data_IF_703861855166
#
_entry.id   IF_703861855166
#
_cell.length_a   1.000
_cell.length_b   1.000
_cell.length_c   1.000
_cell.angle_alpha   90.00
_cell.angle_beta   90.00
_cell.angle_gamma   90.00
#
_symmetry.space_group_name_H-M   'P 1'
#
loop_
_entity.id
_entity.type
_entity.pdbx_description
1 polymer ?
#
# COMPACT_ATOMS: atom_id res chain seq x y z
N UNK A 1 -67.35 32.59 26.23
CA UNK A 1 -66.94 31.13 25.92
C UNK A 1 -65.41 31.46 26.52
N UNK A 2 -65.61 30.75 27.86
CA UNK A 2 -64.81 30.25 28.93
C UNK A 2 -63.29 30.56 28.38
N UNK A 3 -62.25 31.30 28.72
CA UNK A 3 -61.60 31.61 29.94
C UNK A 3 -60.79 30.13 30.35
N UNK A 4 -59.35 30.08 31.30
CA UNK A 4 -58.51 31.28 32.31
C UNK A 4 -57.12 30.36 32.58
N UNK A 5 -56.45 31.13 32.53
CA UNK A 5 -55.06 30.58 33.16
C UNK A 5 -55.59 29.84 34.69
N UNK A 6 -54.11 29.41 35.27
CA UNK A 6 -53.42 29.27 36.35
C UNK A 6 -52.74 28.69 36.43
N UNK A 7 -51.16 28.83 36.71
CA UNK A 7 -50.04 28.45 37.73
C UNK A 7 -50.32 28.13 39.12
N UNK A 8 -49.18 27.60 39.87
CA UNK A 8 -48.58 27.59 40.84
C UNK A 8 -48.86 27.12 42.11
N UNK A 9 -47.50 26.33 43.31
CA UNK A 9 -46.94 26.31 44.09
C UNK A 9 -47.27 25.14 45.08
N UNK A 10 -46.49 24.16 45.24
CA UNK A 10 -45.64 24.04 46.89
C UNK A 10 -47.01 23.77 47.97
N UNK A 11 -46.92 22.43 49.23
CA UNK A 11 -46.05 22.14 50.13
C UNK A 11 -45.92 21.23 50.14
N UNK A 12 -44.69 20.70 50.62
CA UNK A 12 -44.31 20.24 52.01
C UNK A 12 -45.16 19.17 53.12
N UNK A 13 -44.18 18.18 53.30
CA UNK A 13 -44.42 17.94 54.58
C UNK A 13 -43.37 16.74 55.38
N UNK A 14 -42.78 16.76 56.72
CA UNK A 14 -41.51 16.02 57.03
C UNK A 14 -42.17 15.15 57.69
N UNK A 15 -41.10 14.15 58.12
CA UNK A 15 -40.64 13.29 59.43
C UNK A 15 -39.45 12.87 59.23
N UNK A 16 -39.20 11.88 59.90
CA UNK A 16 -37.48 11.44 60.21
C UNK A 16 -36.92 10.51 60.47
N UNK A 17 -35.76 10.07 59.90
CA UNK A 17 -34.99 8.60 60.32
C UNK A 17 -35.01 7.46 59.79
N UNK A 18 -33.92 6.58 60.35
CA UNK A 18 -32.84 7.26 60.99
C UNK A 18 -31.82 6.19 59.80
N UNK A 19 -29.94 6.63 59.97
CA UNK A 19 -29.55 5.77 59.10
C UNK A 19 -29.00 4.85 59.46
N UNK A 20 -28.14 3.78 58.69
CA UNK A 20 -27.25 2.67 59.47
C UNK A 20 -25.97 3.43 58.18
N UNK A 21 -24.31 2.60 59.03
CA UNK A 21 -23.45 2.90 58.53
C UNK A 21 -22.63 2.27 57.72
N UNK A 22 -21.68 2.13 57.39
CA UNK A 22 -20.53 2.19 56.15
C UNK A 22 -20.10 0.27 56.27
N UNK A 23 -20.76 -0.01 55.10
CA UNK A 23 -20.34 -1.60 54.97
C UNK A 23 -18.64 -1.56 54.38
N UNK A 24 -17.69 -2.62 54.98
CA UNK A 24 -16.50 -3.19 54.92
C UNK A 24 -16.40 -3.79 53.75
N UNK A 25 -15.73 -3.96 52.79
CA UNK A 25 -15.34 -4.57 51.74
C UNK A 25 -14.94 -6.23 52.39
N UNK A 26 -15.39 -6.65 52.12
CA UNK A 26 -14.84 -8.35 52.08
C UNK A 26 -13.56 -8.99 50.95
N UNK A 27 -13.00 -9.56 51.45
CA UNK A 27 -12.11 -10.70 51.22
C UNK A 27 -12.09 -11.16 49.79
N UNK A 28 -10.98 -10.49 48.50
CA UNK A 28 -11.77 -11.61 47.67
C UNK A 28 -11.09 -13.15 47.74
N UNK A 29 -12.22 -13.78 47.53
CA UNK A 29 -11.66 -15.45 47.20
C UNK A 29 -10.51 -15.67 45.77
N UNK A 30 -10.00 -16.38 46.21
CA UNK A 30 -9.59 -17.32 45.12
C UNK A 30 -10.00 -18.35 44.27
N UNK A 31 -10.26 -18.30 43.00
CA UNK A 31 -10.35 -19.01 41.96
C UNK A 31 -10.21 -20.19 41.90
N UNK A 32 -10.85 -21.38 42.33
CA UNK A 32 -10.57 -22.77 42.44
C UNK A 32 -10.15 -22.99 40.57
N UNK A 33 -9.22 -23.90 40.60
CA UNK A 33 -8.56 -24.27 39.51
C UNK A 33 -9.90 -25.21 38.76
N UNK A 34 -9.80 -25.52 38.02
CA UNK A 34 -11.01 -26.46 37.04
C UNK A 34 -10.29 -27.60 36.86
N UNK A 35 -10.55 -28.92 37.12
CA UNK A 35 -10.17 -30.23 37.36
C UNK A 35 -9.59 -30.57 35.42
N UNK A 36 -8.05 -30.96 35.73
CA UNK A 36 -7.54 -31.68 34.23
C UNK A 36 -8.56 -32.92 33.83
N UNK A 37 -8.72 -32.95 31.95
CA UNK A 37 -9.50 -33.92 32.12
C UNK A 37 -8.28 -34.91 31.69
N UNK A 38 -8.42 -36.06 32.32
CA UNK A 38 -7.38 -37.10 32.12
C UNK A 38 -7.08 -37.26 30.56
N UNK A 39 -6.15 -37.94 29.67
CA UNK A 39 -5.77 -38.14 28.65
C UNK A 39 -6.08 -39.31 28.18
N UNK A 40 -6.37 -39.97 27.35
CA UNK A 40 -6.73 -41.38 26.50
C UNK A 40 -5.32 -41.55 25.71
N UNK A 41 -4.93 -42.94 25.59
CA UNK A 41 -4.10 -43.62 25.65
C UNK A 41 -3.57 -42.73 23.98
N UNK A 42 -2.50 -42.67 23.68
CA UNK A 42 -1.83 -42.52 22.25
C UNK A 42 -1.38 -44.03 21.72
N UNK A 43 -2.06 -44.59 20.73
CA UNK A 43 -1.22 -45.55 19.90
C UNK A 43 -0.53 -45.32 19.68
N UNK A 44 0.24 -46.41 19.18
CA UNK A 44 2.08 -46.74 18.87
C UNK A 44 2.25 -46.53 17.73
N UNK A 45 2.97 -45.88 17.32
CA UNK A 45 3.45 -45.67 15.84
C UNK A 45 4.39 -46.76 15.49
N UNK A 46 3.78 -46.86 14.11
CA UNK A 46 4.91 -48.44 13.36
C UNK A 46 6.07 -47.95 13.29
N UNK A 47 7.00 -48.42 12.91
CA UNK A 47 8.40 -48.06 13.29
C UNK A 47 9.05 -48.09 11.19
N UNK A 48 9.44 -47.04 11.53
CA UNK A 48 9.81 -46.61 9.66
C UNK A 48 11.16 -48.01 9.18
N UNK A 49 10.90 -49.18 8.03
CA UNK A 49 11.77 -49.92 7.77
C UNK A 49 13.04 -49.35 7.10
N UNK A 50 14.18 -49.35 7.38
CA UNK A 50 15.38 -48.65 6.99
C UNK A 50 15.74 -49.27 4.88
N UNK A 51 16.10 -48.01 4.61
CA UNK A 51 16.84 -48.65 3.43
C UNK A 51 16.81 -49.11 1.72
N UNK A 52 16.86 -48.26 0.80
CA UNK A 52 17.47 -48.10 -0.07
C UNK A 52 18.20 -46.97 -0.45
N UNK A 53 19.38 -47.57 -0.88
CA UNK A 53 20.49 -46.16 -1.47
C UNK A 53 20.14 -45.79 -2.85
N UNK A 54 20.18 -45.05 -3.30
CA UNK A 54 20.25 -44.59 -4.63
C UNK A 54 21.49 -43.47 -4.85
N UNK A 55 22.41 -44.02 -6.08
CA UNK A 55 23.70 -43.49 -6.33
C UNK A 55 23.62 -41.95 -6.79
N UNK A 56 24.41 -41.58 -6.25
CA UNK A 56 25.03 -40.07 -7.05
C UNK A 56 25.75 -40.05 -8.21
N UNK A 57 25.60 -38.71 -8.67
CA UNK A 57 27.07 -38.91 -10.44
C UNK A 57 28.04 -37.89 -9.44
N UNK A 58 29.28 -38.44 -9.81
CA UNK A 58 30.96 -38.94 -9.89
C UNK A 58 31.20 -37.22 -9.80
N UNK A 59 32.27 -36.98 -9.63
CA UNK A 59 32.86 -35.50 -9.61
C UNK A 59 33.67 -34.96 -11.03
N UNK A 60 33.13 -34.04 -11.66
CA UNK A 60 33.94 -33.67 -12.68
C UNK A 60 35.48 -33.18 -12.31
N UNK A 61 36.31 -33.74 -13.05
CA UNK A 61 37.99 -33.17 -12.73
C UNK A 61 38.15 -32.21 -13.44
N UNK A 62 38.45 -31.32 -12.56
CA UNK A 62 39.34 -29.61 -13.13
C UNK A 62 40.46 -29.96 -13.62
N UNK A 63 40.92 -29.32 -14.83
CA UNK A 63 41.45 -29.65 -15.60
C UNK A 63 41.94 -27.68 -15.78
N UNK A 64 42.64 -27.29 -15.72
CA UNK A 64 43.87 -26.10 -16.05
C UNK A 64 44.62 -26.50 -17.14
N UNK A 65 44.91 -25.41 -18.20
CA UNK A 65 45.76 -25.33 -18.58
C UNK A 65 45.85 -24.16 -20.04
N UNK A 66 46.70 -23.16 -20.08
CA UNK A 66 46.67 -21.80 -20.79
C UNK A 66 46.99 -22.09 -21.88
N UNK A 67 46.29 -21.31 -23.03
CA UNK A 67 46.90 -21.19 -24.27
C UNK A 67 46.55 -19.49 -25.26
N UNK A 68 47.90 -18.64 -24.62
CA UNK A 68 48.16 -17.19 -25.40
C UNK A 68 47.22 -17.38 -26.71
N UNK A 69 47.25 -16.12 -27.52
CA UNK A 69 46.97 -15.76 -28.73
C UNK A 69 47.07 -14.07 -28.87
N UNK A 70 47.81 -13.76 -30.02
CA UNK A 70 48.72 -13.17 -29.75
C UNK A 70 47.91 -12.22 -30.83
N UNK A 71 48.46 -10.93 -30.40
CA UNK A 71 47.62 -9.55 -31.05
C UNK A 71 48.87 -9.23 -32.09
N UNK A 72 48.69 -9.76 -33.38
CA UNK A 72 48.61 -8.51 -34.46
C UNK A 72 47.94 -8.12 -35.38
N UNK A 73 48.47 -6.72 -35.70
CA UNK A 73 47.34 -6.30 -36.63
C UNK A 73 47.77 -5.57 -37.64
N UNK A 74 46.97 -4.61 -38.47
CA UNK A 74 47.69 -3.79 -39.70
C UNK A 74 46.53 -4.00 -41.26
N UNK A 75 46.30 -2.78 -41.69
CA UNK A 75 46.03 -2.42 -43.06
C UNK A 75 44.88 -2.79 -43.43
N UNK A 76 43.76 -1.35 -43.22
CA UNK A 76 43.79 -0.46 -44.45
C UNK A 76 43.33 -0.77 -45.52
N UNK A 77 41.69 -0.05 -46.16
CA UNK A 77 41.78 0.16 -47.26
C UNK A 77 40.43 1.83 -47.37
N UNK A 78 41.27 1.84 -48.40
CA UNK A 78 40.68 3.48 -48.95
C UNK A 78 39.71 4.00 -49.60
N UNK A 79 38.94 4.97 -49.35
CA UNK A 79 38.01 5.78 -49.59
C UNK A 79 37.43 5.89 -51.00
N UNK A 80 36.34 5.26 -51.25
CA UNK A 80 35.56 5.87 -52.66
C UNK A 80 34.23 6.30 -51.80
N UNK A 81 33.58 7.59 -50.97
CA UNK A 81 33.08 8.37 -52.09
C UNK A 81 31.36 8.71 -51.72
N UNK A 82 30.92 9.11 -51.29
CA UNK A 82 29.24 9.23 -51.21
C UNK A 82 28.73 9.88 -49.84
N UNK A 83 28.62 11.01 -49.85
CA UNK A 83 27.57 12.04 -48.84
C UNK A 83 25.76 11.70 -48.82
N UNK A 84 25.25 11.38 -48.23
CA UNK A 84 24.02 11.40 -48.14
C UNK A 84 23.49 12.82 -47.62
N UNK A 85 22.79 13.02 -48.61
CA UNK A 85 22.07 14.22 -48.27
C UNK A 85 21.03 14.46 -46.94
N UNK A 86 20.54 15.60 -46.31
CA UNK A 86 19.77 15.60 -45.32
C UNK A 86 18.29 15.20 -45.59
N UNK A 87 17.90 13.97 -45.75
CA UNK A 87 16.73 13.30 -46.52
C UNK A 87 15.53 12.97 -45.10
N UNK A 88 14.17 13.89 -44.51
CA UNK A 88 13.30 13.66 -44.57
C UNK A 88 13.49 12.88 -42.31
N UNK A 89 12.73 13.91 -41.66
CA UNK A 89 12.59 13.83 -40.49
C UNK A 89 11.02 12.60 -40.58
N UNK A 90 11.31 11.48 -40.82
CA UNK A 90 10.12 10.54 -40.45
C UNK A 90 10.25 10.07 -39.08
N UNK A 91 9.25 11.47 -38.44
CA UNK A 91 8.99 11.60 -36.92
C UNK A 91 7.80 10.28 -37.04
N UNK A 92 7.80 9.22 -37.31
CA UNK A 92 7.38 7.85 -36.72
C UNK A 92 7.16 8.15 -35.36
N UNK A 93 6.66 8.17 -34.24
CA UNK A 93 6.09 8.54 -33.20
C UNK A 93 6.06 7.17 -32.88
N UNK A 94 7.24 6.31 -32.18
CA UNK A 94 6.62 4.93 -31.88
C UNK A 94 5.95 5.54 -30.79
N UNK A 95 4.43 4.52 -30.86
CA UNK A 95 3.43 4.40 -30.21
C UNK A 95 4.12 3.93 -28.82
N UNK A 96 3.65 4.44 -27.88
CA UNK A 96 4.23 3.81 -25.76
C UNK A 96 4.05 2.74 -26.27
N UNK A 97 2.46 2.37 -26.59
CA UNK A 97 1.79 1.19 -26.66
C UNK A 97 2.57 0.01 -27.55
N UNK A 98 3.85 0.24 -28.26
CA UNK A 98 4.36 -0.97 -29.02
C UNK A 98 5.53 -1.85 -28.58
N UNK A 99 5.59 -1.76 -27.26
CA UNK A 99 6.48 -2.65 -26.68
C UNK A 99 5.84 -3.36 -25.41
N UNK A 100 4.24 -3.25 -24.78
CA UNK A 100 3.78 -4.29 -24.07
C UNK A 100 3.02 -5.43 -24.78
N UNK A 101 3.91 -6.93 -24.70
CA UNK A 101 3.21 -7.62 -25.49
C UNK A 101 1.51 -8.61 -24.81
N UNK A 102 0.80 -7.75 -25.27
CA UNK A 102 -0.61 -8.18 -24.30
C UNK A 102 -1.29 -7.43 -25.70
N UNK A 103 -2.71 -7.85 -25.77
CA UNK A 103 -3.68 -7.55 -26.61
C UNK A 103 -3.84 -5.82 -26.26
N UNK A 104 -4.10 -4.93 -27.40
CA UNK A 104 -3.97 -3.18 -26.94
C UNK A 104 -5.60 -3.17 -26.63
N UNK A 105 -6.66 -4.24 -26.41
CA UNK A 105 -7.88 -3.98 -25.88
C UNK A 105 -7.88 -3.95 -24.60
N UNK A 106 -6.89 -4.99 -23.83
CA UNK A 106 -6.83 -5.13 -22.54
C UNK A 106 -6.20 -3.61 -21.82
N UNK A 107 -5.73 -2.59 -22.45
CA UNK A 107 -5.50 -1.37 -22.23
C UNK A 107 -6.38 -0.70 -21.40
N UNK A 108 -7.44 -0.17 -21.76
CA UNK A 108 -8.25 0.60 -21.68
C UNK A 108 -9.16 0.09 -20.03
N UNK A 109 -9.26 -1.19 -20.09
CA UNK A 109 -9.68 -2.16 -18.84
C UNK A 109 -9.02 -1.78 -17.48
N UNK A 110 -7.48 -2.51 -17.52
CA UNK A 110 -6.52 -2.08 -17.20
C UNK A 110 -6.59 -0.63 -16.42
N UNK A 111 -6.82 0.44 -17.07
CA UNK A 111 -6.10 1.65 -16.70
C UNK A 111 -7.80 2.05 -15.84
N UNK A 112 -8.88 1.74 -16.57
CA UNK A 112 -10.19 1.34 -15.89
C UNK A 112 -10.11 0.91 -14.46
N UNK A 113 -9.94 -0.34 -14.13
CA UNK A 113 -9.77 -0.95 -13.30
C UNK A 113 -8.94 -0.31 -12.05
N UNK A 114 -7.69 -0.09 -13.02
CA UNK A 114 -6.76 0.92 -11.51
C UNK A 114 -7.30 2.19 -11.22
N UNK A 115 -8.08 3.23 -12.20
CA UNK A 115 -8.54 4.23 -12.01
C UNK A 115 -9.56 4.31 -10.54
N UNK A 116 -10.71 2.88 -10.77
CA UNK A 116 -11.43 2.63 -9.29
C UNK A 116 -10.40 2.57 -8.16
N UNK A 117 -9.14 2.28 -7.95
CA UNK A 117 -8.09 2.19 -6.96
C UNK A 117 -7.01 1.95 -7.24
N UNK A 118 -6.83 3.74 -6.46
CA UNK A 118 -5.73 4.87 -6.78
C UNK A 118 -4.55 3.87 -6.33
N UNK A 119 -4.96 2.84 -5.31
CA UNK A 119 -3.31 1.85 -4.75
C UNK A 119 -2.65 1.61 -5.63
N UNK A 120 -3.65 1.00 -6.63
CA UNK A 120 -3.20 -0.16 -7.88
C UNK A 120 -2.81 0.63 -9.12
N UNK A 121 -1.13 0.20 -10.00
CA UNK A 121 -1.39 1.04 -11.00
C UNK A 121 -1.83 0.08 -12.25
N UNK A 122 -1.96 0.59 -13.33
CA UNK A 122 -2.15 -0.42 -14.31
C UNK A 122 -1.06 -1.75 -14.70
N UNK A 123 0.29 -0.82 -14.70
CA UNK A 123 1.33 -1.83 -14.35
C UNK A 123 0.88 -3.40 -13.44
N UNK A 124 1.05 -2.83 -12.77
CA UNK A 124 0.40 -3.81 -10.85
C UNK A 124 -0.24 -4.72 -11.81
N UNK A 125 -1.56 -4.36 -11.77
CA UNK A 125 -2.48 -5.30 -12.71
C UNK A 125 -2.46 -6.12 -13.42
N UNK A 126 -1.36 -5.77 -14.88
CA UNK A 126 -0.81 -6.44 -15.53
C UNK A 126 0.12 -7.40 -15.25
N UNK A 127 1.08 -7.06 -14.79
CA UNK A 127 1.77 -7.99 -14.51
C UNK A 127 1.52 -9.35 -13.21
N UNK A 128 0.65 -8.70 -12.28
CA UNK A 128 -0.56 -9.67 -12.05
C UNK A 128 -1.08 -11.17 -12.57
N UNK A 129 -1.85 -10.33 -13.45
CA UNK A 129 -2.57 -11.05 -14.58
C UNK A 129 -1.47 -12.05 -15.40
N UNK A 130 -0.33 -11.40 -15.63
CA UNK A 130 0.96 -12.30 -16.41
C UNK A 130 1.15 -13.48 -15.49
N UNK A 131 1.57 -13.28 -14.18
CA UNK A 131 2.31 -14.07 -13.17
C UNK A 131 1.08 -15.01 -12.81
N UNK A 132 -0.54 -14.73 -13.18
CA UNK A 132 -1.58 -15.94 -12.69
C UNK A 132 -1.65 -17.00 -13.92
N UNK A 133 -1.70 -16.39 -15.08
CA UNK A 133 -1.70 -17.33 -16.12
C UNK A 133 -1.30 -17.06 -17.44
N UNK A 134 -0.10 -16.05 -17.44
CA UNK A 134 0.51 -15.32 -18.50
C UNK A 134 -0.26 -14.63 -19.75
N UNK A 135 -1.10 -14.53 -19.23
CA UNK A 135 -2.57 -13.96 -19.91
C UNK A 135 -3.76 -15.16 -20.63
N UNK A 136 -3.22 -16.13 -20.63
CA UNK A 136 -4.09 -17.44 -21.02
C UNK A 136 -5.25 -17.44 -20.12
N UNK A 137 -6.38 -18.24 -20.70
CA UNK A 137 -8.06 -18.28 -20.54
C UNK A 137 -7.83 -19.48 -20.03
N UNK A 138 -6.43 -20.73 -20.99
CA UNK A 138 -7.05 -22.33 -20.45
C UNK A 138 -7.26 -22.85 -19.28
N UNK A 139 -8.02 -23.08 -18.98
CA UNK A 139 -8.44 -24.15 -17.15
C UNK A 139 -7.65 -24.81 -17.10
N UNK A 140 -7.55 -25.78 -18.04
CA UNK A 140 -6.40 -26.78 -17.94
C UNK A 140 -4.95 -26.55 -17.35
N UNK A 141 -4.15 -25.59 -17.62
CA UNK A 141 -3.05 -24.92 -17.07
C UNK A 141 -3.50 -24.09 -15.47
N UNK A 142 -4.64 -23.54 -15.65
CA UNK A 142 -5.50 -22.76 -14.22
C UNK A 142 -5.67 -23.81 -13.08
N UNK A 143 -5.53 -25.29 -13.21
CA UNK A 143 -5.49 -26.41 -11.96
C UNK A 143 -7.41 -26.24 -11.77
N UNK A 144 -8.26 -26.08 -12.79
CA UNK A 144 -9.21 -25.60 -12.86
C UNK A 144 -10.05 -23.66 -12.29
N UNK A 145 -9.16 -22.77 -12.16
CA UNK A 145 -9.66 -21.39 -12.31
C UNK A 145 -9.59 -20.89 -13.61
N UNK A 146 -10.20 -19.95 -13.91
CA UNK A 146 -11.49 -19.46 -15.61
C UNK A 146 -10.65 -18.09 -15.57
N UNK A 147 -10.10 -17.83 -16.79
CA UNK A 147 -9.77 -16.87 -17.71
C UNK A 147 -8.63 -16.31 -16.67
N UNK A 148 -7.91 -14.85 -17.49
CA UNK A 148 -6.98 -14.37 -17.55
C UNK A 148 -6.53 -13.92 -16.28
N UNK A 149 -7.42 -13.68 -15.38
CA UNK A 149 -7.03 -13.32 -13.94
C UNK A 149 -7.16 -14.57 -12.69
N UNK A 150 -7.34 -15.88 -13.57
CA UNK A 150 -7.61 -17.16 -12.54
C UNK A 150 -8.58 -17.28 -11.40
N UNK A 151 -10.11 -16.64 -11.71
CA UNK A 151 -10.57 -17.12 -10.79
C UNK A 151 -11.26 -18.29 -10.54
N UNK A 152 -11.94 -18.53 -9.29
CA UNK A 152 -12.12 -19.62 -9.04
C UNK A 152 -14.11 -18.92 -9.17
N UNK A 153 -14.89 -20.23 -8.92
CA UNK A 153 -15.99 -20.18 -9.22
C UNK A 153 -16.72 -19.36 -7.67
N UNK A 154 -16.65 -19.35 -6.57
CA UNK A 154 -16.32 -18.68 -5.58
C UNK A 154 -16.33 -17.28 -5.36
N UNK A 155 -14.90 -16.86 -5.99
CA UNK A 155 -14.19 -15.55 -6.11
C UNK A 155 -14.85 -15.04 -6.98
N UNK A 156 -15.33 -15.87 -8.47
CA UNK A 156 -16.14 -14.97 -9.36
C UNK A 156 -17.25 -14.27 -9.13
N UNK A 157 -18.20 -15.35 -8.12
CA UNK A 157 -19.61 -14.91 -7.65
C UNK A 157 -19.26 -14.15 -6.89
N UNK A 158 -18.16 -13.45 -6.13
CA UNK A 158 -18.19 -12.27 -5.34
C UNK A 158 -17.35 -10.92 -6.14
N UNK A 159 -16.46 -11.37 -7.27
CA UNK A 159 -16.08 -9.67 -7.81
C UNK A 159 -16.69 -10.08 -9.10
N UNK A 160 -17.14 -10.83 -9.67
CA UNK A 160 -17.56 -10.90 -11.21
C UNK A 160 -18.84 -10.20 -11.43
N UNK A 161 -18.21 -9.07 -12.66
CA UNK A 161 -19.73 -8.22 -12.96
C UNK A 161 -19.28 -8.41 -14.62
N UNK A 162 -20.65 -7.96 -15.42
CA UNK A 162 -20.73 -7.53 -16.89
C UNK A 162 -20.18 -6.03 -16.82
N UNK A 163 -18.99 -5.57 -17.17
CA UNK A 163 -18.59 -4.62 -16.90
C UNK A 163 -18.44 -4.20 -18.17
N UNK A 164 -18.60 -4.74 -19.54
CA UNK A 164 -18.81 -4.41 -20.85
C UNK A 164 -19.84 -4.22 -21.51
N UNK A 165 -20.73 -4.76 -20.52
CA UNK A 165 -21.84 -4.40 -21.27
C UNK A 165 -22.50 -5.09 -22.37
N UNK A 166 -22.06 -6.42 -22.35
CA UNK A 166 -22.31 -7.37 -23.41
C UNK A 166 -23.28 -8.04 -23.15
N UNK A 167 -23.95 -8.39 -21.74
CA UNK A 167 -25.16 -8.67 -21.11
C UNK A 167 -24.44 -10.20 -20.72
N UNK A 168 -23.55 -10.76 -20.51
CA UNK A 168 -22.95 -11.81 -19.52
C UNK A 168 -21.60 -11.67 -18.62
N UNK A 169 -21.84 -11.72 -17.44
CA UNK A 169 -20.81 -12.12 -16.82
C UNK A 169 -19.81 -13.50 -17.19
N UNK A 170 -18.74 -13.41 -17.26
CA UNK A 170 -17.90 -14.39 -17.57
C UNK A 170 -16.33 -14.34 -16.44
N UNK A 171 -15.93 -14.97 -16.41
CA UNK A 171 -14.31 -15.14 -15.97
C UNK A 171 -13.36 -15.02 -17.09
N UNK A 172 -14.14 -15.73 -18.11
CA UNK A 172 -13.04 -15.92 -19.79
C UNK A 172 -13.24 -14.43 -20.71
N UNK A 173 -14.05 -13.65 -19.90
CA UNK A 173 -14.30 -12.19 -20.72
C UNK A 173 -12.95 -11.28 -20.18
N UNK A 174 -12.26 -11.10 -21.27
CA UNK A 174 -10.99 -10.08 -20.66
C UNK A 174 -11.42 -9.01 -19.48
N UNK A 175 -12.38 -8.27 -20.29
CA UNK A 175 -13.12 -7.05 -19.85
C UNK A 175 -13.53 -7.10 -17.97
N UNK A 176 -14.03 -8.01 -18.42
CA UNK A 176 -14.93 -8.47 -16.91
C UNK A 176 -13.87 -9.20 -15.62
N UNK A 177 -13.33 -9.68 -16.14
CA UNK A 177 -11.80 -10.52 -15.70
C UNK A 177 -10.77 -9.41 -14.75
N UNK A 178 -10.72 -8.31 -16.00
CA UNK A 178 -9.51 -7.34 -15.31
C UNK A 178 -10.26 -6.24 -14.44
N UNK A 179 -11.66 -6.22 -14.74
CA UNK A 179 -11.96 -5.56 -13.52
C UNK A 179 -12.97 -6.20 -12.04
N UNK A 180 -12.87 -7.24 -12.54
CA UNK A 180 -13.45 -8.00 -11.28
C UNK A 180 -11.63 -7.92 -10.36
N UNK A 181 -10.75 -8.45 -11.15
CA UNK A 181 -9.23 -8.14 -10.55
C UNK A 181 -8.96 -7.16 -9.11
N UNK A 182 -9.05 -5.67 -10.38
CA UNK A 182 -9.03 -4.37 -9.94
C UNK A 182 -10.00 -3.98 -8.69
N UNK A 183 -11.62 -4.64 -8.72
CA UNK A 183 -12.31 -4.60 -7.45
C UNK A 183 -12.06 -5.94 -6.26
N UNK A 184 -11.18 -6.43 -6.61
CA UNK A 184 -10.57 -7.59 -5.78
C UNK A 184 -9.54 -7.14 -4.80
N UNK A 185 -8.90 -6.63 -5.64
CA UNK A 185 -7.33 -6.20 -4.98
C UNK A 185 -7.40 -4.41 -4.63
N UNK A 186 -8.37 -3.44 -4.75
CA UNK A 186 -9.19 -2.63 -4.73
C UNK A 186 -9.47 -2.97 -2.86
N UNK A 187 -10.48 -3.80 -2.74
CA UNK A 187 -11.21 -4.00 -1.44
C UNK A 187 -9.87 -4.73 -0.37
N UNK A 188 -8.81 -5.29 -0.74
CA UNK A 188 -7.85 -5.66 -0.01
C UNK A 188 -6.74 -4.42 0.09
N UNK A 189 -6.50 -4.00 -1.12
CA UNK A 189 -5.46 -2.18 -0.38
C UNK A 189 -6.50 -1.19 0.46
N UNK A 190 -7.81 -1.32 0.42
CA UNK A 190 -8.40 -0.50 1.83
C UNK A 190 -8.11 -1.28 2.96
N UNK A 191 -8.25 -2.51 2.92
CA UNK A 191 -7.99 -2.80 4.01
C UNK A 191 -6.64 -3.27 4.96
N UNK A 192 -5.59 -3.40 3.73
CA UNK A 192 -4.66 -3.32 4.64
C UNK A 192 -4.63 -1.96 4.25
N UNK A 193 -4.97 -0.61 3.81
CA UNK A 193 -4.51 0.42 4.01
C UNK A 193 -5.09 0.68 5.56
N UNK A 194 -6.11 0.40 5.92
CA UNK A 194 -6.72 0.42 7.29
C UNK A 194 -5.80 -0.09 8.75
N UNK A 195 -5.36 -1.28 8.06
CA UNK A 195 -4.43 -2.06 8.76
C UNK A 195 -2.98 -1.67 9.50
N UNK A 196 -2.46 -0.81 8.26
CA UNK A 196 -1.61 0.03 8.04
C UNK A 196 -1.70 0.99 8.91
N UNK A 197 -2.87 2.13 9.05
CA UNK A 197 -2.78 2.82 9.91
C UNK A 197 -3.21 3.11 11.49
N UNK A 198 -3.59 2.15 11.33
CA UNK A 198 -3.99 1.49 13.11
C UNK A 198 -2.56 0.92 13.62
N UNK A 199 -1.39 0.95 12.77
CA UNK A 199 -0.05 0.71 13.38
C UNK A 199 -0.07 -1.12 13.33
N UNK A 200 -0.93 -1.92 12.69
CA UNK A 200 -0.64 -3.46 12.80
C UNK A 200 -0.16 -3.56 11.94
N UNK A 201 0.61 -3.33 10.58
CA UNK A 201 1.45 -3.92 9.73
C UNK A 201 1.76 -2.64 9.46
N UNK A 202 3.04 -3.05 8.77
CA UNK A 202 3.63 -2.20 7.63
C UNK A 202 4.48 -2.72 7.05
N UNK A 203 4.81 -1.82 6.25
CA UNK A 203 5.36 -1.93 4.65
C UNK A 203 4.42 -1.34 3.42
N UNK A 204 5.21 -1.80 1.97
CA UNK A 204 4.73 -1.26 1.30
C UNK A 204 3.52 -1.49 0.94
N UNK A 205 2.30 -0.49 0.13
CA UNK A 205 0.67 -0.79 0.05
C UNK A 205 0.51 -1.79 -0.84
N UNK A 206 1.18 -1.45 -1.94
CA UNK A 206 1.06 -2.35 -3.38
C UNK A 206 1.97 -4.02 -2.97
N UNK A 207 2.66 -3.99 -2.10
CA UNK A 207 3.67 -5.31 -1.55
C UNK A 207 2.42 -6.34 -0.91
N UNK A 208 1.67 -5.37 -0.10
CA UNK A 208 1.06 -5.71 1.39
C UNK A 208 -0.75 -6.09 0.32
N UNK A 209 -0.42 -5.45 -0.61
CA UNK A 209 -1.98 -5.57 -0.96
C UNK A 209 -1.88 -7.02 -2.04
N UNK A 210 -1.21 -7.37 -3.04
CA UNK A 210 0.07 -8.25 -3.17
C UNK A 210 -0.34 -9.33 -2.61
N UNK A 211 0.24 -9.16 -1.22
CA UNK A 211 0.03 -10.28 -0.52
C UNK A 211 -0.64 -11.04 0.40
N UNK A 212 -1.54 -9.98 0.58
CA UNK A 212 -3.17 -10.17 1.21
C UNK A 212 -3.75 -11.26 -0.31
N UNK A 213 -3.20 -10.53 -1.58
CA UNK A 213 -3.73 -11.62 -2.62
C UNK A 213 -3.64 -13.10 -2.72
N UNK A 214 -2.60 -12.68 -1.98
CA UNK A 214 -1.65 -14.18 -2.87
C UNK A 214 -2.17 -15.10 -1.43
N UNK A 215 -1.72 -14.89 0.10
CA UNK A 215 -2.55 -15.85 1.00
C UNK A 215 -2.88 -15.09 2.14
N UNK A 216 -4.09 -14.39 2.02
CA UNK A 216 -5.21 -13.91 2.56
C UNK A 216 -4.65 -12.81 3.58
N UNK A 217 -5.21 -11.93 4.03
CA UNK A 217 -5.40 -10.90 4.94
C UNK A 217 -4.99 -11.07 6.43
N UNK A 218 -5.51 -12.31 6.61
CA UNK A 218 -5.17 -12.74 8.18
C UNK A 218 -3.68 -13.06 8.46
N UNK A 219 -2.86 -13.52 7.03
CA UNK A 219 -1.83 -13.54 7.12
C UNK A 219 -1.19 -12.73 7.16
N UNK A 220 -0.99 -11.41 6.67
CA UNK A 220 -0.30 -9.98 6.69
C UNK A 220 -0.51 -9.49 8.09
N UNK A 221 -2.17 -9.95 8.45
CA UNK A 221 -2.22 -9.01 9.69
C UNK A 221 -1.16 -9.78 10.89
N UNK A 222 -1.33 -10.93 11.07
CA UNK A 222 -0.44 -11.77 11.67
C UNK A 222 0.80 -11.38 11.82
N UNK A 223 1.10 -11.22 10.54
CA UNK A 223 2.73 -11.18 10.34
C UNK A 223 3.19 -9.99 10.37
N UNK A 224 2.16 -8.74 10.81
CA UNK A 224 2.28 -7.51 11.02
C UNK A 224 3.52 -6.53 9.38
N UNK A 225 3.32 -7.48 8.36
CA UNK A 225 4.26 -7.33 7.52
C UNK A 225 3.91 -8.01 6.04
N UNK A 226 4.88 -8.08 5.03
CA UNK A 226 4.57 -8.96 4.01
C UNK A 226 4.98 -10.75 4.48
N UNK A 227 4.08 -11.25 4.53
CA UNK A 227 4.54 -12.94 5.07
C UNK A 227 5.58 -13.83 4.26
N UNK A 228 6.23 -14.63 4.70
CA UNK A 228 7.37 -15.32 4.08
C UNK A 228 6.61 -16.28 3.27
N UNK A 229 5.39 -16.83 3.00
CA UNK A 229 4.58 -17.31 1.72
C UNK A 229 3.96 -16.68 0.99
N UNK A 230 3.82 -15.68 0.76
CA UNK A 230 4.02 -14.32 0.03
C UNK A 230 5.36 -14.07 -0.94
N UNK A 231 6.40 -14.38 -0.57
CA UNK A 231 7.49 -13.39 -1.13
C UNK A 231 7.41 -13.95 -2.44
N UNK A 232 7.07 -15.60 -2.85
CA UNK A 232 7.78 -15.91 -4.66
C UNK A 232 6.61 -15.65 -5.10
N UNK A 233 5.16 -15.70 -4.87
CA UNK A 233 4.45 -14.36 -5.73
C UNK A 233 5.06 -12.96 -5.66
N UNK A 234 5.32 -12.37 -4.73
CA UNK A 234 6.03 -11.05 -5.18
C UNK A 234 7.03 -10.99 -5.76
N UNK A 235 8.04 -12.02 -5.70
CA UNK A 235 8.68 -11.70 -6.70
C UNK A 235 8.32 -11.93 -8.10
N UNK A 236 8.06 -12.80 -8.14
CA UNK A 236 7.21 -12.88 -9.80
C UNK A 236 6.72 -11.61 -10.23
N UNK A 237 5.83 -11.33 -9.56
CA UNK A 237 5.26 -10.14 -10.03
C UNK A 237 5.86 -9.14 -9.83
N UNK A 238 6.88 -8.45 -9.54
CA UNK A 238 7.77 -7.59 -9.25
C UNK A 238 9.14 -7.74 -10.80
N UNK A 239 9.32 -9.36 -10.60
CA UNK A 239 10.17 -9.44 -12.07
C UNK A 239 9.23 -8.95 -13.33
N UNK A 240 8.22 -9.07 -13.33
CA UNK A 240 7.40 -8.71 -14.71
C UNK A 240 7.08 -7.21 -14.58
N UNK A 241 7.09 -6.51 -13.74
CA UNK A 241 6.67 -4.85 -13.71
C UNK A 241 7.42 -4.09 -15.05
N UNK A 242 8.70 -4.24 -14.93
CA UNK A 242 9.54 -3.69 -16.03
C UNK A 242 8.82 -3.77 -17.39
N UNK A 243 8.15 -4.92 -17.75
CA UNK A 243 7.21 -5.29 -19.41
C UNK A 243 6.18 -3.99 -19.16
N UNK A 244 5.50 -3.71 -17.98
CA UNK A 244 4.31 -2.81 -18.13
C UNK A 244 4.37 -1.42 -17.93
N UNK A 245 5.55 -1.32 -17.27
CA UNK A 245 5.65 0.40 -16.59
C UNK A 245 5.15 1.22 -17.60
N UNK A 246 5.03 0.90 -19.05
CA UNK A 246 4.48 1.78 -19.71
C UNK A 246 3.02 2.25 -19.85
N UNK A 247 2.70 0.79 -19.23
CA UNK A 247 0.86 1.46 -19.07
C UNK A 247 0.83 2.57 -18.17
N UNK A 248 1.35 3.05 -17.04
CA UNK A 248 1.21 3.93 -15.87
C UNK A 248 1.61 5.86 -16.45
N UNK A 249 2.07 5.85 -17.87
CA UNK A 249 2.48 6.49 -18.62
C UNK A 249 0.80 7.52 -18.93
N UNK A 250 0.48 8.29 -18.24
CA UNK A 250 -0.98 9.01 -18.85
C UNK A 250 -0.47 9.29 -20.10
N UNK A 251 -0.96 9.51 -21.17
CA UNK A 251 -1.01 10.70 -22.01
C UNK A 251 -1.30 11.89 -21.38
N UNK A 252 -0.14 12.64 -21.09
CA UNK A 252 -0.23 13.78 -20.10
C UNK A 252 1.10 14.67 -20.81
N UNK A 253 0.74 15.14 -21.60
CA UNK A 253 2.07 16.20 -21.98
C UNK A 253 2.46 17.09 -21.31
N UNK A 254 3.87 16.94 -20.93
CA UNK A 254 4.91 17.67 -21.03
C UNK A 254 4.72 18.98 -19.53
N UNK A 255 5.29 18.09 -18.21
CA UNK A 255 5.43 18.98 -17.27
C UNK A 255 6.94 18.78 -17.16
N UNK A 256 8.26 19.54 -17.63
CA UNK A 256 9.47 19.99 -17.65
C UNK A 256 9.77 19.82 -16.19
N UNK A 257 10.81 19.40 -16.10
CA UNK A 257 11.88 19.16 -14.56
C UNK A 257 12.06 20.74 -13.76
N UNK A 258 11.84 20.20 -12.76
CA UNK A 258 12.72 21.19 -11.69
C UNK A 258 13.46 20.89 -10.88
N UNK A 259 14.88 21.74 -10.58
CA UNK A 259 16.01 21.02 -10.21
C UNK A 259 16.38 20.22 -9.01
N UNK A 260 17.60 19.80 -8.86
CA UNK A 260 18.18 19.62 -7.81
C UNK A 260 18.31 20.50 -6.83
N UNK A 261 17.81 20.12 -5.58
CA UNK A 261 18.06 20.92 -4.50
C UNK A 261 17.02 21.09 -3.36
N UNK A 262 16.40 20.31 -3.48
CA UNK A 262 14.75 20.15 -2.60
C UNK A 262 13.70 19.06 -3.21
N UNK A 263 13.50 17.55 -2.54
CA UNK A 263 12.46 16.83 -3.10
C UNK A 263 11.03 17.26 -3.04
N UNK A 264 10.99 17.48 -1.68
CA UNK A 264 9.60 17.94 -1.28
C UNK A 264 9.39 19.66 -0.12
N UNK A 265 8.37 20.37 -0.92
CA UNK A 265 8.02 21.41 -0.33
C UNK A 265 7.25 21.65 1.30
N UNK A 266 7.90 22.19 1.85
CA UNK A 266 7.02 22.87 3.09
C UNK A 266 5.44 22.68 3.48
N UNK A 267 5.31 21.60 4.03
CA UNK A 267 3.74 21.14 4.09
C UNK A 267 3.32 22.13 5.24
N UNK A 268 3.86 22.65 5.67
CA UNK A 268 3.10 23.79 7.19
C UNK A 268 4.52 24.88 7.14
N UNK A 269 3.93 26.10 7.23
CA UNK A 269 4.97 27.33 8.44
C UNK A 269 3.78 27.81 9.76
N UNK A 270 5.10 27.75 10.24
CA UNK A 270 6.40 27.65 10.28
C UNK A 270 7.22 25.83 10.16
N UNK A 271 8.19 25.59 10.06
CA UNK A 271 8.78 23.86 10.11
C UNK A 271 9.19 24.04 11.53
N UNK A 272 8.76 24.28 12.54
CA UNK A 272 9.30 24.28 13.75
C UNK A 272 8.83 22.84 14.20
N UNK A 273 10.31 21.78 14.30
CA UNK A 273 9.84 20.29 14.70
C UNK A 273 9.33 20.44 16.82
N UNK A 274 8.74 19.73 16.85
CA UNK A 274 8.39 19.68 18.32
C UNK A 274 8.84 18.31 18.61
N UNK A 275 8.81 17.75 17.81
CA UNK A 275 8.84 16.24 18.09
C UNK A 275 9.76 15.42 17.00
N UNK A 276 11.02 14.93 16.58
CA UNK A 276 11.66 13.96 15.69
C UNK A 276 11.31 12.86 15.90
N UNK A 277 10.95 12.56 14.03
CA UNK A 277 11.54 11.03 13.79
C UNK A 277 12.27 10.33 14.77
N UNK A 278 11.59 8.67 15.43
CA UNK A 278 12.84 7.96 15.63
C UNK A 278 12.00 7.01 16.97
N UNK A 279 13.25 6.30 17.42
CA UNK A 279 12.23 5.15 18.85
C UNK A 279 12.27 6.65 20.08
N UNK A 280 11.13 6.71 20.93
CA UNK A 280 11.05 7.05 22.30
C UNK A 280 10.87 5.93 22.99
N UNK A 281 11.92 6.33 24.33
CA UNK A 281 11.73 5.64 25.34
C UNK A 281 10.47 6.34 26.55
N UNK A 282 8.97 6.01 26.49
CA UNK A 282 8.42 6.66 27.79
C UNK A 282 8.79 6.79 28.89
N UNK A 283 9.11 7.73 29.37
CA UNK A 283 9.72 7.92 30.48
C UNK A 283 9.60 6.74 32.09
N UNK A 284 8.63 6.39 32.22
CA UNK A 284 7.56 6.17 33.17
C UNK A 284 7.34 4.98 32.81
N UNK A 285 7.24 4.09 31.76
CA UNK A 285 6.72 2.62 31.71
C UNK A 285 8.25 2.12 30.89
N UNK A 286 9.26 2.68 30.52
CA UNK A 286 10.33 1.67 29.71
C UNK A 286 10.11 1.15 28.42
N UNK A 287 8.68 1.72 27.92
CA UNK A 287 8.13 1.15 26.60
C UNK A 287 8.95 2.09 25.39
N UNK A 288 9.80 1.48 24.51
CA UNK A 288 10.27 2.18 23.45
C UNK A 288 9.00 2.31 22.07
N UNK A 289 8.36 3.62 22.18
CA UNK A 289 7.81 3.70 20.76
C UNK A 289 8.44 4.59 19.86
N UNK A 290 8.02 3.88 18.63
CA UNK A 290 8.98 4.62 17.24
C UNK A 290 7.54 5.94 16.92
N UNK A 291 8.14 6.66 16.64
CA UNK A 291 7.34 8.31 16.04
C UNK A 291 7.77 8.07 14.69
N UNK A 292 6.77 7.89 14.01
CA UNK A 292 6.85 7.73 12.56
C UNK A 292 6.63 8.57 11.47
N UNK A 293 7.08 9.83 11.71
CA UNK A 293 7.08 11.30 11.19
C UNK A 293 7.43 12.51 12.39
N UNK A 294 7.39 13.15 11.80
CA UNK A 294 7.90 14.61 12.60
C UNK A 294 6.94 15.33 12.83
N UNK A 295 6.79 15.96 13.93
CA UNK A 295 5.82 16.96 14.70
C UNK A 295 6.47 18.09 14.02
N UNK A 296 5.41 19.01 13.47
CA UNK A 296 5.63 20.12 13.38
C UNK A 296 4.64 21.21 14.44
N UNK A 297 5.26 22.05 15.06
CA UNK A 297 3.95 23.36 15.77
C UNK A 297 3.62 24.17 14.22
N UNK A 298 2.55 24.16 14.76
CA UNK A 298 1.34 25.14 14.11
C UNK A 298 -0.07 25.41 14.70
N UNK A 299 -0.36 26.42 14.53
CA UNK A 299 -1.66 26.86 15.46
C UNK A 299 -2.75 26.34 14.72
N UNK A 300 -3.79 25.58 15.18
CA UNK A 300 -5.22 25.44 14.85
C UNK A 300 -5.71 26.33 13.45
N UNK A 301 -6.37 25.21 12.46
CA UNK A 301 -6.50 25.62 11.23
C UNK A 301 -5.54 26.37 10.65
N UNK A 302 -3.98 26.28 10.89
CA UNK A 302 -2.97 26.32 9.38
C UNK A 302 -3.35 25.68 8.50
N UNK A 303 -3.16 26.27 7.65
CA UNK A 303 -3.40 25.63 5.75
C UNK A 303 -2.06 24.42 6.37
N UNK A 304 -2.18 23.39 5.81
CA UNK A 304 -1.41 22.13 5.23
C UNK A 304 -1.35 21.92 3.73
N UNK A 305 -0.28 22.04 2.93
CA UNK A 305 -0.32 22.35 1.29
C UNK A 305 0.36 20.82 1.33
N UNK A 306 0.34 20.08 -0.17
CA UNK A 306 1.00 18.85 -0.94
C UNK A 306 2.25 19.12 -0.82
N UNK A 307 3.15 18.61 0.12
CA UNK A 307 4.52 18.31 -0.10
C UNK A 307 5.38 18.32 -1.82
N UNK A 308 4.10 17.76 -2.50
CA UNK A 308 4.59 17.24 -4.08
C UNK A 308 3.45 17.22 -4.67
N UNK A 309 3.48 17.16 -5.98
CA UNK A 309 2.91 16.26 -7.08
C UNK A 309 2.58 14.96 -6.34
N UNK A 310 1.07 14.75 -6.82
CA UNK A 310 0.87 13.37 -6.36
C UNK A 310 -0.41 13.21 -6.45
N UNK A 311 -0.99 11.85 -6.02
CA UNK A 311 -2.57 11.51 -5.94
C UNK A 311 -2.81 11.42 -4.34
N UNK A 312 -3.93 11.63 -4.26
CA UNK A 312 -4.73 11.53 -2.64
C UNK A 312 -5.12 9.76 -2.51
N UNK A 313 -4.63 8.86 -1.98
CA UNK A 313 -4.52 7.85 -1.90
C UNK A 313 -5.68 7.84 -0.34
N UNK A 314 -5.71 7.91 0.77
CA UNK A 314 -6.38 8.21 1.59
C UNK A 314 -6.98 9.54 2.15
N UNK A 315 -7.99 9.81 2.83
CA UNK A 315 -8.38 10.94 2.83
C UNK A 315 -9.55 10.67 4.14
N UNK A 316 -9.51 10.48 5.00
CA UNK A 316 -10.57 10.48 6.19
C UNK A 316 -10.65 10.36 8.02
N UNK A 317 -11.09 10.26 8.76
CA UNK A 317 -10.87 9.98 10.17
C UNK A 317 -10.48 8.85 10.93
N UNK A 318 -9.66 8.46 11.21
CA UNK A 318 -9.08 7.07 11.94
C UNK A 318 -8.52 7.53 13.38
N UNK A 319 -8.76 6.39 13.85
CA UNK A 319 -8.48 6.67 15.49
C UNK A 319 -6.63 7.37 16.27
N UNK A 320 -5.98 6.69 15.79
CA UNK A 320 -4.87 7.58 16.25
C UNK A 320 -4.30 8.67 15.76
N UNK A 321 -4.01 8.51 13.81
CA UNK A 321 -3.83 10.02 13.21
C UNK A 321 -4.87 10.40 13.48
N UNK A 322 -6.21 10.82 13.95
CA UNK A 322 -7.61 11.17 13.16
C UNK A 322 -7.55 12.03 11.68
N UNK A 323 -8.19 12.79 11.59
CA UNK A 323 -8.27 13.18 10.08
C UNK A 323 -6.82 12.84 9.61
N UNK A 324 -6.92 12.20 8.85
CA UNK A 324 -5.55 11.88 8.03
C UNK A 324 -5.69 12.15 6.43
N UNK A 325 -4.48 12.40 5.97
CA UNK A 325 -4.45 12.89 4.28
C UNK A 325 -3.15 11.95 3.84
N UNK A 326 -3.36 10.75 2.95
CA UNK A 326 -1.84 10.19 2.09
C UNK A 326 -2.55 10.69 0.97
N UNK A 327 -0.74 11.11 0.68
CA UNK A 327 -0.81 11.05 -1.32
C UNK A 327 0.53 9.99 -1.46
N UNK A 328 0.42 9.83 -2.32
CA UNK A 328 1.36 8.99 -3.40
C UNK A 328 2.27 9.79 -4.53
N UNK A 329 3.17 10.25 -4.33
CA UNK A 329 4.46 10.61 -5.50
C UNK A 329 4.49 9.96 -6.18
N UNK A 330 4.12 8.64 -6.54
CA UNK A 330 4.87 7.32 -7.74
C UNK A 330 6.00 7.17 -7.27
N UNK A 331 6.69 6.48 -8.51
CA UNK A 331 8.07 6.31 -8.43
C UNK A 331 9.39 7.78 -8.49
N UNK A 332 9.46 7.83 -8.03
CA UNK A 332 10.82 8.55 -7.44
C UNK A 332 12.37 8.26 -7.41
N UNK A 333 13.37 8.11 -8.04
CA UNK A 333 14.65 7.79 -7.95
C UNK A 333 14.47 6.06 -7.66
N UNK A 334 13.88 5.63 -8.62
CA UNK A 334 13.48 4.21 -8.32
C UNK A 334 12.81 3.42 -7.15
N UNK A 335 12.30 4.74 -6.55
CA UNK A 335 11.54 4.08 -5.11
C UNK A 335 10.20 4.96 -4.88
N UNK A 336 8.93 4.34 -4.14
CA UNK A 336 8.00 4.55 -4.10
C UNK A 336 7.80 5.55 -3.08
N UNK A 337 7.19 6.35 -3.07
CA UNK A 337 7.45 7.57 -2.20
C UNK A 337 6.14 8.23 -1.85
N UNK A 338 5.47 8.05 -0.53
CA UNK A 338 4.42 8.84 0.02
C UNK A 338 5.04 9.87 0.82
N UNK A 339 3.67 10.42 0.44
CA UNK A 339 3.72 11.75 1.99
C UNK A 339 2.42 11.11 3.53
N UNK A 340 2.45 11.46 4.72
CA UNK A 340 1.10 11.50 5.03
C UNK A 340 0.73 12.78 5.71
N UNK A 341 -0.39 13.22 6.40
CA UNK A 341 -0.88 14.53 7.04
C UNK A 341 -1.77 14.23 8.00
N UNK A 342 -1.40 14.37 9.41
CA UNK A 342 -2.06 14.09 10.12
C UNK A 342 -2.40 14.94 11.56
N UNK A 343 -3.44 14.61 12.07
CA UNK A 343 -4.12 15.74 13.19
C UNK A 343 -4.82 16.46 12.69
N UNK A 344 -5.33 16.03 11.50
CA UNK A 344 -6.08 17.28 10.63
C UNK A 344 -7.37 17.75 11.24
N UNK A 345 -7.80 19.26 11.52
CA UNK A 345 -9.19 19.41 11.97
C UNK A 345 -10.40 19.62 10.64
N UNK A 346 -9.78 19.47 9.60
CA UNK A 346 -10.15 19.25 8.35
C UNK A 346 -9.85 18.88 6.66
N UNK A 347 -10.21 17.91 6.18
CA UNK A 347 -9.77 17.46 5.14
C UNK A 347 -10.21 18.35 3.55
N UNK A 348 -9.40 19.20 2.88
CA UNK A 348 -9.44 20.14 1.78
C UNK A 348 -9.58 19.09 0.58
N UNK A 349 -9.49 17.78 0.20
CA UNK A 349 -9.26 16.91 -1.15
C UNK A 349 -10.06 15.63 -0.56
N UNK A 350 -10.11 14.90 -1.66
CA UNK A 350 -10.87 13.43 -1.75
C UNK A 350 -9.95 12.63 -2.22
N UNK A 351 -10.15 11.22 -2.03
CA UNK A 351 -9.55 10.27 -2.34
C UNK A 351 -9.91 10.09 -3.97
N UNK A 352 -8.81 9.72 -4.61
CA UNK A 352 -8.67 10.08 -5.95
C UNK A 352 -8.12 11.51 -6.99
N UNK A 353 -8.18 12.18 -6.28
CA UNK A 353 -7.72 14.16 -6.43
C UNK A 353 -6.38 13.75 -6.61
N UNK A 354 -5.88 14.25 -7.66
CA UNK A 354 -4.38 14.98 -8.39
C UNK A 354 -4.31 15.94 -7.81
N UNK A 355 -2.77 16.38 -6.88
CA UNK A 355 -2.69 17.71 -6.03
C UNK A 355 -1.35 18.20 -6.65
N UNK A 356 -0.83 19.54 -6.59
CA UNK A 356 0.00 19.89 -7.12
C UNK A 356 0.90 19.96 -5.82
N UNK A 357 2.77 20.18 -5.87
CA UNK A 357 2.82 20.64 -4.97
C UNK A 357 2.70 22.07 -4.16
N UNK A 358 2.60 22.47 -3.46
CA UNK A 358 2.01 23.64 -2.74
C UNK A 358 0.66 23.58 -2.38
N UNK A 359 -0.21 22.85 -2.99
CA UNK A 359 -1.95 22.88 -2.96
C UNK A 359 -2.16 22.86 -2.16
N UNK A 360 -3.45 23.60 -1.59
CA UNK A 360 -3.93 23.57 0.25
C UNK A 360 -4.93 22.09 -0.20
N UNK A 361 -4.40 21.04 0.99
CA UNK A 361 -4.95 20.33 1.04
C UNK A 361 -6.01 20.09 2.42
N UNK A 362 -5.18 20.62 3.39
CA UNK A 362 -6.44 20.61 4.63
C UNK A 362 -6.11 21.74 6.10
N UNK A 363 -6.54 21.13 7.05
CA UNK A 363 -6.22 22.63 8.13
C UNK A 363 -5.30 21.71 9.03
N UNK A 364 -4.62 22.12 10.01
CA UNK A 364 -3.84 21.75 11.49
C UNK A 364 -5.37 21.69 12.29
N UNK A 365 -4.95 20.57 13.14
CA UNK A 365 -6.02 20.50 14.17
C UNK A 365 -4.96 19.42 15.03
N UNK A 366 -6.15 18.71 16.41
CA UNK A 366 -5.87 17.96 17.36
C UNK A 366 -6.59 16.49 17.44
N UNK A 367 -6.65 16.55 15.88
CA UNK A 367 -7.93 15.41 16.17
C UNK A 367 -7.37 13.56 16.12
N UNK A 368 -7.54 12.72 16.72
CA UNK A 368 -7.25 11.51 16.91
C UNK A 368 -6.49 11.41 18.24
N UNK A 369 -5.16 10.41 18.19
CA UNK A 369 -3.85 10.58 19.80
C UNK A 369 -3.41 12.12 19.51
N UNK A 370 -3.71 13.32 19.97
CA UNK A 370 -2.71 14.38 19.84
C UNK A 370 -2.66 14.75 21.10
N UNK A 371 -2.02 15.40 21.73
CA UNK A 371 -1.75 16.50 23.07
C UNK A 371 -2.07 17.51 22.51
N UNK A 372 -2.20 18.27 21.44
CA UNK A 372 -2.47 19.82 21.34
C UNK A 372 -2.64 19.72 19.78
N UNK A 373 -2.64 21.04 19.15
CA UNK A 373 -2.83 21.56 17.34
C UNK A 373 -1.07 21.36 17.26
N UNK A 374 -0.68 20.50 15.92
CA UNK A 374 0.04 19.99 15.17
C UNK A 374 -0.16 19.17 14.17
N UNK A 375 0.75 19.39 13.48
CA UNK A 375 1.18 18.65 11.94
C UNK A 375 1.77 17.65 12.45
N UNK A 376 1.43 16.31 12.20
CA UNK A 376 2.38 15.05 12.24
C UNK A 376 2.54 14.29 10.55
N UNK A 377 3.62 14.65 10.29
CA UNK A 377 4.00 14.81 9.19
C UNK A 377 4.72 13.56 8.62
N UNK A 378 4.76 12.26 7.73
CA UNK A 378 5.26 11.09 7.66
C UNK A 378 5.84 11.33 6.20
N UNK A 379 7.22 10.89 5.43
CA UNK A 379 7.86 10.46 4.37
C UNK A 379 7.89 8.75 4.50
N UNK A 380 7.48 8.16 3.68
CA UNK A 380 7.23 6.60 3.73
C UNK A 380 8.41 6.60 2.05
N UNK A 381 9.14 5.78 2.08
CA UNK A 381 9.76 4.82 1.12
C UNK A 381 9.97 3.60 1.23
N UNK A 382 9.17 3.09 -0.43
CA UNK A 382 8.65 1.68 -0.40
C UNK A 382 7.97 1.19 0.99
N UNK A 383 7.09 1.78 1.12
CA UNK A 383 6.48 1.74 2.20
C UNK A 383 7.14 1.76 3.68
N UNK A 384 8.09 1.92 3.83
CA UNK A 384 8.56 1.87 5.27
C UNK A 384 8.81 3.35 5.56
N UNK A 385 8.61 3.94 7.00
CA UNK A 385 8.41 5.40 7.93
C UNK A 385 10.01 5.53 7.63
N UNK A 386 10.56 6.51 7.12
CA UNK A 386 11.82 7.49 7.24
C UNK A 386 11.59 8.47 7.72
N UNK A 387 13.22 9.21 8.48
CA UNK A 387 12.97 10.69 8.72
C UNK A 387 12.74 11.66 7.91
N UNK A 388 11.31 12.07 7.79
CA UNK A 388 11.58 13.35 6.79
C UNK A 388 12.75 14.77 6.62
N UNK A 389 12.82 15.13 7.90
CA UNK A 389 14.00 15.82 8.08
C UNK A 389 15.05 16.23 6.50
N UNK A 390 15.62 15.17 6.10
CA UNK A 390 16.34 15.14 4.85
C UNK A 390 15.59 15.74 3.56
N UNK A 391 13.93 15.72 4.06
CA UNK A 391 13.08 15.54 2.20
C UNK A 391 12.64 17.10 2.21
N UNK A 392 12.40 17.49 3.65
CA UNK A 392 11.89 19.00 3.70
C UNK A 392 13.00 19.93 4.03
N UNK A 393 12.80 21.09 2.95
CA UNK A 393 13.72 22.31 3.51
C UNK A 393 12.80 23.52 3.59
N UNK A 394 13.08 23.94 4.95
CA UNK A 394 12.90 25.19 5.05
C UNK A 394 12.69 26.32 4.08
N UNK A 395 12.04 26.82 3.48
CA UNK A 395 11.64 27.85 2.36
C UNK A 395 12.66 28.59 3.26
N UNK A 396 13.95 28.90 2.13
CA UNK A 396 15.15 29.92 2.18
C UNK A 396 15.61 30.53 3.92
N UNK A 397 16.83 29.25 3.73
CA UNK A 397 17.82 30.43 4.68
C UNK A 397 19.04 30.22 3.93
#
# INVERSE_FOLDING_TARGET
MNDERLTVTQAADDTAGPRPGPHRPGRPDHPLQPDRPEQPDQPEQPEQPRGRRRRGPGPVTLLLLPALVTVTGVAAFLALGGLPSPGSDDDSATDPSAAVDIDPSYIPWLRRAASACTVLEPSVLAAQIDQLSGWSDDSDELSGQKGIAAFTDDEWRTWGKDDDGNGRSSPRDPADAIMALGRRDCSLAGKVTELRTEGRINGDLVELTLAAYAVGEDAVTEAGRVPSAAKTYLAEVRALLPRYEALDREDSGGGAGGAAGALLTAPVSPLTITSPFGSREHPLTGVTKLHTGVDFAAPQGAQVVAARRGRVVFAALTSAYGNRIVIDHGTIQGKRVETTYSHLSSLGVAVGQTVEAGAPIGRVGSTGLSTGPHLHFEVILDGYYTDPRPWVVPNGV
#
